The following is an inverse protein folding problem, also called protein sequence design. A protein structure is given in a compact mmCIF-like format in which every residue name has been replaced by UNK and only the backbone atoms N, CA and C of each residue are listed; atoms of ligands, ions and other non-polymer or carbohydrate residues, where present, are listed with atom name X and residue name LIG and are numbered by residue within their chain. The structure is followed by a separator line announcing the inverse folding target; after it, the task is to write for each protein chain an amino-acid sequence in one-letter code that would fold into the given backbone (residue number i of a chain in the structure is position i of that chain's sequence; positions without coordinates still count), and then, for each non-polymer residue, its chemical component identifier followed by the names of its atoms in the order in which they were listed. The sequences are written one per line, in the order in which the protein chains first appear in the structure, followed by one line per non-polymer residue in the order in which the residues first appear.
data_IF_234157300020
#
_entry.id   IF_234157300020
#
_cell.length_a   1.000
_cell.length_b   1.000
_cell.length_c   1.000
_cell.angle_alpha   90.00
_cell.angle_beta   90.00
_cell.angle_gamma   90.00
#
_symmetry.space_group_name_H-M   'P 1'
#
loop_
_entity.id
_entity.type
_entity.pdbx_description
1 polymer ?
#
# COMPACT_ATOMS: atom_id res chain seq x y z
N UNK A 1 -7.54 -15.11 -20.37
CA UNK A 1 -6.65 -14.63 -19.44
C UNK A 1 -5.25 -15.35 -19.41
N UNK A 2 -4.16 -14.82 -19.72
CA UNK A 2 -2.99 -16.02 -20.05
C UNK A 2 -2.21 -15.83 -18.34
N UNK A 3 -1.62 -16.79 -18.29
CA UNK A 3 -0.50 -16.34 -17.23
C UNK A 3 0.18 -15.72 -17.61
N UNK A 4 0.46 -14.82 -19.21
CA UNK A 4 1.61 -13.79 -19.42
C UNK A 4 1.73 -12.79 -18.42
N UNK A 5 0.19 -12.57 -18.88
CA UNK A 5 -0.75 -11.34 -18.41
C UNK A 5 -1.58 -11.17 -16.54
N UNK A 6 -1.03 -11.99 -16.13
CA UNK A 6 -1.80 -11.98 -14.64
C UNK A 6 -0.85 -12.22 -13.52
N UNK A 7 -1.64 -11.94 -12.31
CA UNK A 7 -0.50 -12.42 -10.93
C UNK A 7 -1.35 -13.17 -10.51
N UNK A 8 -1.30 -14.42 -10.09
CA UNK A 8 -1.20 -15.82 -9.69
C UNK A 8 -1.17 -15.57 -8.12
N UNK A 9 -1.92 -15.21 -7.46
CA UNK A 9 -1.81 -15.74 -5.78
C UNK A 9 -2.66 -16.58 -5.41
N UNK A 10 -2.48 -17.78 -4.80
CA UNK A 10 -2.69 -18.76 -4.02
C UNK A 10 -2.93 -18.75 -2.61
N UNK A 11 -3.58 -18.90 -2.37
CA UNK A 11 -4.03 -19.03 -0.63
C UNK A 11 -3.85 -21.32 -0.49
N UNK A 12 -3.02 -21.37 0.20
CA UNK A 12 -2.70 -22.69 1.32
C UNK A 12 -3.77 -23.25 1.39
N UNK A 13 -4.13 -24.48 0.93
CA UNK A 13 -5.38 -25.05 1.57
C UNK A 13 -6.28 -25.54 0.74
N UNK A 14 -7.53 -26.45 0.79
CA UNK A 14 -8.16 -27.06 0.29
C UNK A 14 -9.46 -26.08 0.44
N UNK A 15 -10.01 -24.90 -0.56
CA UNK A 15 -11.28 -24.19 -0.21
C UNK A 15 -12.62 -24.60 -0.73
N UNK A 16 -12.99 -26.41 -0.86
CA UNK A 16 -13.84 -26.54 -1.48
C UNK A 16 -15.13 -26.90 -0.30
N UNK A 17 -14.75 -27.23 0.97
CA UNK A 17 -16.11 -27.63 1.78
C UNK A 17 -15.51 -26.62 2.67
N UNK A 18 -14.82 -25.32 3.12
CA UNK A 18 -14.40 -24.58 4.52
C UNK A 18 -13.51 -23.50 3.23
N UNK A 19 -13.83 -22.16 4.21
CA UNK A 19 -13.55 -20.96 3.99
C UNK A 19 -11.96 -21.03 4.09
N UNK A 20 -10.61 -20.21 3.72
CA UNK A 20 -9.84 -19.68 4.28
C UNK A 20 -10.05 -19.29 5.75
N UNK A 21 -9.02 -19.14 6.80
CA UNK A 21 -9.29 -18.68 8.28
C UNK A 21 -9.21 -17.31 7.80
N UNK A 22 -9.38 -16.50 9.00
CA UNK A 22 -9.46 -14.97 8.95
C UNK A 22 -8.41 -14.59 8.69
N UNK A 23 -7.13 -14.82 9.41
CA UNK A 23 -5.74 -14.37 8.89
C UNK A 23 -5.15 -14.45 7.89
N UNK A 24 -5.64 -15.57 6.88
CA UNK A 24 -5.03 -16.48 5.82
C UNK A 24 -5.46 -14.88 4.70
N UNK A 25 -7.34 -14.88 5.08
CA UNK A 25 -7.89 -13.88 4.13
C UNK A 25 -7.63 -12.24 4.23
N UNK A 26 -7.13 -11.82 5.92
CA UNK A 26 -6.62 -10.38 6.22
C UNK A 26 -5.41 -10.38 5.55
N UNK A 27 -4.75 -11.23 5.49
CA UNK A 27 -3.07 -11.65 4.71
C UNK A 27 -3.22 -11.11 3.42
N UNK A 28 -3.88 -12.34 2.66
CA UNK A 28 -4.15 -11.74 1.40
C UNK A 28 -4.69 -10.68 0.55
N UNK A 29 -5.88 -10.00 2.08
CA UNK A 29 -6.61 -8.76 0.80
C UNK A 29 -5.05 -7.94 1.21
N UNK A 30 -4.36 -7.66 2.15
CA UNK A 30 -3.51 -6.76 1.95
C UNK A 30 -2.40 -6.99 0.88
N UNK A 31 -2.02 -8.43 0.58
CA UNK A 31 -1.10 -8.54 -0.84
C UNK A 31 -1.44 -8.11 -1.67
N UNK A 32 -3.00 -8.38 -1.86
CA UNK A 32 -3.96 -7.74 -2.87
C UNK A 32 -3.48 -6.01 -2.97
N UNK A 33 -4.47 -5.66 -2.46
CA UNK A 33 -4.29 -4.23 -1.86
C UNK A 33 -3.14 -3.38 -2.59
N UNK A 34 -2.17 -4.12 -2.29
CA UNK A 34 -0.65 -3.51 -2.56
C UNK A 34 -0.28 -3.97 -4.18
N UNK A 35 -0.77 -5.32 -4.58
CA UNK A 35 -0.57 -5.61 -6.20
C UNK A 35 -1.34 -4.64 -6.77
N UNK A 36 -2.61 -4.11 -6.44
CA UNK A 36 -3.78 -3.44 -7.02
C UNK A 36 -3.16 -2.29 -7.59
N UNK A 37 -2.85 -1.32 -5.79
CA UNK A 37 -2.37 0.01 -5.82
C UNK A 37 -1.19 0.19 -7.20
N UNK A 38 -0.12 -1.07 -6.79
CA UNK A 38 1.19 -0.66 -7.70
C UNK A 38 1.31 -0.79 -8.67
N UNK A 39 -0.30 -1.72 -9.12
CA UNK A 39 -0.23 -1.79 -10.86
C UNK A 39 -1.45 -0.77 -11.67
N UNK A 40 -1.45 -0.09 -10.80
CA UNK A 40 -3.07 0.91 -11.13
C UNK A 40 -4.04 0.42 -11.59
N UNK A 41 -4.39 -1.19 -10.73
CA UNK A 41 -5.40 -2.06 -11.37
C UNK A 41 -6.40 -1.79 -10.37
N UNK A 42 -7.54 -1.26 -10.98
CA UNK A 42 -9.55 -1.19 -10.64
C UNK A 42 -9.65 -3.01 -9.26
N UNK A 43 -10.68 -2.88 -8.49
CA UNK A 43 -10.78 -3.70 -7.55
C UNK A 43 -11.57 -4.56 -8.55
N UNK A 44 -12.19 -4.86 -9.73
CA UNK A 44 -12.82 -5.50 -10.28
C UNK A 44 -11.84 -6.91 -11.43
N UNK A 45 -9.99 -6.31 -11.15
CA UNK A 45 -9.21 -7.18 -11.73
C UNK A 45 -9.12 -7.89 -11.01
N UNK A 46 -9.44 -7.95 -9.85
CA UNK A 46 -9.87 -9.18 -8.50
C UNK A 46 -10.65 -10.70 -9.45
N UNK A 47 -10.30 -11.60 -9.71
CA UNK A 47 -10.99 -12.91 -10.16
C UNK A 47 -10.46 -13.83 -9.85
N UNK A 48 -11.26 -14.77 -9.57
CA UNK A 48 -11.24 -16.65 -9.43
C UNK A 48 -10.72 -16.95 -10.52
N UNK A 49 -9.57 -18.14 -10.40
CA UNK A 49 -9.46 -18.75 -11.46
C UNK A 49 -10.77 -19.48 -12.07
N UNK A 50 -11.38 -20.67 -11.73
CA UNK A 50 -13.09 -20.68 -12.09
C UNK A 50 -13.61 -19.64 -12.90
N UNK A 51 -13.75 -18.10 -12.69
CA UNK A 51 -14.42 -17.43 -13.25
C UNK A 51 -13.60 -16.71 -14.56
N UNK A 52 -12.50 -17.48 -15.06
CA UNK A 52 -11.39 -17.53 -16.42
C UNK A 52 -11.74 -18.41 -17.20
N UNK A 53 -11.39 -20.03 -16.60
CA UNK A 53 -11.62 -20.83 -16.86
C UNK A 53 -12.38 -22.02 -16.36
N UNK A 54 -13.29 -22.17 -16.39
CA UNK A 54 -14.40 -22.82 -16.51
C UNK A 54 -14.55 -24.27 -15.74
N UNK A 55 -13.50 -25.01 -16.35
CA UNK A 55 -13.30 -26.07 -16.21
C UNK A 55 -12.18 -26.64 -14.78
N UNK A 56 -11.90 -25.92 -14.22
CA UNK A 56 -10.85 -25.52 -13.26
C UNK A 56 -11.88 -25.19 -11.67
N UNK A 57 -11.76 -26.22 -10.20
CA UNK A 57 -12.52 -25.80 -9.42
C UNK A 57 -11.62 -24.82 -8.58
N UNK A 58 -10.75 -23.98 -8.93
CA UNK A 58 -9.99 -22.93 -8.06
C UNK A 58 -10.49 -21.65 -8.06
N UNK A 59 -10.88 -20.74 -7.00
CA UNK A 59 -9.76 -21.48 -5.59
C UNK A 59 -11.07 -22.08 -4.80
N UNK A 60 -11.88 -22.84 -5.23
CA UNK A 60 -12.87 -23.56 -4.53
C UNK A 60 -14.61 -23.34 -4.56
N UNK A 61 -15.21 -24.29 -3.93
CA UNK A 61 -16.83 -23.82 -3.82
C UNK A 61 -16.79 -23.12 -3.32
N UNK A 62 -16.80 -22.90 -1.85
CA UNK A 62 -16.46 -21.86 -1.03
C UNK A 62 -16.71 -20.06 -1.88
N UNK A 63 -16.07 -19.79 -2.76
CA UNK A 63 -15.23 -18.47 -3.55
C UNK A 63 -16.56 -18.03 -3.82
N UNK A 64 -17.54 -18.48 -4.49
CA UNK A 64 -18.71 -18.07 -4.64
C UNK A 64 -20.30 -18.56 -4.07
N UNK A 65 -19.85 -19.60 -3.68
CA UNK A 65 -20.95 -20.88 -3.03
C UNK A 65 -20.37 -20.59 -1.23
N UNK A 66 -21.55 -20.58 -0.75
CA UNK A 66 -21.46 -21.46 0.44
C UNK A 66 -20.98 -19.61 1.35
N UNK A 67 -19.69 -19.76 1.82
CA UNK A 67 -18.79 -18.86 3.20
C UNK A 67 -19.03 -17.31 2.10
N UNK A 68 -18.98 -17.53 0.43
CA UNK A 68 -18.73 -16.57 -0.72
C UNK A 68 -17.45 -15.51 0.13
N UNK A 69 -16.45 -16.95 0.40
CA UNK A 69 -15.35 -15.58 0.96
C UNK A 69 -14.87 -15.05 -0.36
N UNK A 70 -15.00 -14.83 -1.62
CA UNK A 70 -14.84 -13.49 -2.34
C UNK A 70 -15.42 -11.88 -1.61
N UNK A 71 -16.33 -12.31 -1.28
CA UNK A 71 -17.09 -10.86 -0.72
C UNK A 71 -16.27 -10.74 0.22
N UNK A 72 -16.05 -11.18 0.87
CA UNK A 72 -15.64 -11.16 2.18
C UNK A 72 -13.68 -10.10 1.71
N UNK A 73 -13.23 -10.96 0.54
CA UNK A 73 -11.86 -10.48 0.60
C UNK A 73 -11.88 -9.41 -0.37
N UNK A 74 -13.33 -9.03 -1.20
CA UNK A 74 -13.22 -7.87 -2.12
C UNK A 74 -13.38 -6.95 -0.57
N UNK A 75 -14.16 -6.83 0.25
CA UNK A 75 -14.50 -6.12 1.29
C UNK A 75 -13.36 -5.54 1.96
N UNK A 76 -12.55 -6.26 2.39
CA UNK A 76 -11.12 -6.05 3.25
C UNK A 76 -10.16 -5.30 2.32
N UNK A 77 -10.09 -5.99 0.95
CA UNK A 77 -9.00 -5.53 0.08
C UNK A 77 -9.42 -3.68 0.08
N UNK A 78 -10.83 -3.44 -0.62
CA UNK A 78 -11.42 -1.98 -0.02
C UNK A 78 -11.34 -1.10 0.82
N UNK A 79 -11.29 -1.66 1.92
CA UNK A 79 -11.23 -0.89 2.80
C UNK A 79 -9.90 -0.70 3.40
N UNK A 80 -8.85 -1.68 2.61
CA UNK A 80 -7.10 -1.05 2.75
C UNK A 80 -6.94 -0.05 1.87
N UNK A 81 -7.58 0.39 0.54
CA UNK A 81 -7.53 0.73 -0.64
C UNK A 81 -8.23 2.51 0.13
N UNK A 82 -9.50 2.26 0.58
CA UNK A 82 -9.80 3.22 1.28
C UNK A 82 -8.76 3.92 2.10
N UNK A 83 -8.31 3.35 3.42
CA UNK A 83 -8.09 3.48 4.33
C UNK A 83 -6.52 4.18 3.52
N UNK A 84 -5.71 3.55 2.35
CA UNK A 84 -4.56 4.34 2.01
C UNK A 84 -4.53 5.70 1.24
N UNK A 85 -5.81 6.17 0.63
CA UNK A 85 -6.49 7.06 0.59
C UNK A 85 -6.60 8.47 1.41
N UNK A 86 -6.92 7.63 2.74
CA UNK A 86 -7.48 8.63 3.75
C UNK A 86 -5.65 9.15 4.31
N UNK A 87 -4.71 8.64 4.36
CA UNK A 87 -3.38 8.51 4.84
C UNK A 87 -2.60 9.36 3.53
N UNK A 88 -3.47 9.36 2.89
CA UNK A 88 -2.86 10.85 1.51
C UNK A 88 -3.43 11.76 1.31
N UNK A 89 -3.75 12.76 2.58
CA UNK A 89 -3.06 13.96 3.19
C UNK A 89 -2.33 14.03 4.70
N UNK A 90 -1.53 12.80 4.75
CA UNK A 90 -0.53 13.60 5.77
C UNK A 90 0.19 14.74 5.75
N UNK A 91 0.00 15.90 5.71
CA UNK A 91 0.93 16.75 5.72
C UNK A 91 2.50 16.50 5.01
N UNK A 92 2.57 16.57 4.12
CA UNK A 92 4.25 17.73 3.51
C UNK A 92 3.90 18.96 4.99
N UNK A 93 4.96 18.91 5.96
CA UNK A 93 4.99 19.77 6.55
C UNK A 93 5.55 21.19 5.68
N UNK A 94 5.62 22.07 6.01
CA UNK A 94 5.22 23.51 5.07
C UNK A 94 6.69 24.22 4.82
N UNK A 95 7.73 23.10 5.57
CA UNK A 95 8.77 23.54 5.27
C UNK A 95 9.65 22.34 3.84
N UNK A 96 8.78 21.56 3.22
CA UNK A 96 9.36 20.78 2.31
C UNK A 96 9.38 21.63 0.57
N UNK A 97 8.42 23.32 0.89
CA UNK A 97 8.86 24.18 -0.09
C UNK A 97 10.12 24.71 -0.19
N UNK A 98 11.30 24.50 0.92
CA UNK A 98 12.27 24.50 0.81
C UNK A 98 12.92 23.23 -0.23
N UNK A 99 13.20 23.22 -1.59
CA UNK A 99 13.93 22.66 -2.43
C UNK A 99 15.06 23.41 -2.12
N UNK A 100 16.20 23.09 -1.55
CA UNK A 100 17.69 23.62 -2.26
C UNK A 100 17.56 22.67 -3.66
N UNK A 101 17.42 23.25 -4.72
CA UNK A 101 18.38 23.04 -6.08
C UNK A 101 19.63 23.19 -5.47
N UNK A 102 19.86 22.52 -5.12
CA UNK A 102 21.60 22.15 -4.88
C UNK A 102 22.16 20.68 -5.28
N UNK A 103 21.59 19.89 -6.56
CA UNK A 103 22.21 19.12 -6.84
C UNK A 103 23.67 19.55 -7.13
N UNK A 104 24.95 19.38 -6.07
CA UNK A 104 26.18 18.97 -6.78
C UNK A 104 26.40 17.99 -5.48
N UNK A 105 26.53 16.83 -5.71
CA UNK A 105 27.27 15.43 -5.18
C UNK A 105 28.16 15.97 -4.63
N UNK A 106 28.36 15.92 -3.22
CA UNK A 106 29.54 14.69 -2.81
C UNK A 106 29.00 14.78 -0.60
N UNK A 107 29.07 13.69 -0.61
CA UNK A 107 29.39 13.04 0.84
C UNK A 107 28.77 13.90 1.84
N UNK A 108 28.28 12.50 2.16
CA UNK A 108 27.94 11.69 3.37
C UNK A 108 27.71 12.14 4.85
N UNK A 109 26.54 11.65 5.19
CA UNK A 109 25.95 12.32 6.14
C UNK A 109 26.36 11.68 7.53
N UNK A 110 26.48 11.78 8.69
CA UNK A 110 25.63 10.95 9.68
C UNK A 110 24.85 11.91 10.55
N UNK A 111 24.08 11.37 11.07
CA UNK A 111 23.63 11.34 12.26
C UNK A 111 22.95 12.85 13.17
N UNK A 112 21.54 12.29 12.95
CA UNK A 112 20.80 13.32 14.19
C UNK A 112 21.66 12.72 15.51
N UNK A 113 21.77 13.71 16.15
CA UNK A 113 21.95 13.64 17.54
C UNK A 113 21.96 14.68 18.31
N UNK A 114 21.18 14.98 19.01
CA UNK A 114 21.70 16.09 20.43
C UNK A 114 22.09 17.58 20.70
N UNK A 115 20.58 18.60 21.03
CA UNK A 115 21.35 18.99 22.53
C UNK A 115 22.54 19.29 22.78
N UNK A 116 23.17 20.65 23.29
CA UNK A 116 22.48 21.98 23.25
C UNK A 116 22.28 23.04 22.91
N UNK A 117 21.71 24.17 22.88
CA UNK A 117 21.88 25.64 22.54
C UNK A 117 23.19 25.88 22.47
N UNK A 118 23.84 26.44 21.69
CA UNK A 118 24.86 27.40 21.34
C UNK A 118 24.93 28.11 20.33
N UNK A 119 24.11 29.12 20.05
CA UNK A 119 24.04 30.20 19.14
C UNK A 119 26.11 30.66 18.46
N UNK A 120 26.11 30.08 17.16
CA UNK A 120 27.16 30.51 16.50
C UNK A 120 26.74 31.65 15.26
N UNK A 121 28.13 32.72 15.41
CA UNK A 121 27.64 33.83 14.93
C UNK A 121 27.59 34.57 13.51
N UNK A 122 26.12 34.49 13.19
CA UNK A 122 25.60 34.32 11.26
C UNK A 122 26.29 35.73 11.17
N UNK A 123 26.97 36.05 9.65
CA UNK A 123 26.80 36.96 9.28
C UNK A 123 25.43 37.45 9.03
N UNK A 124 24.94 38.61 9.46
CA UNK A 124 23.96 39.69 9.75
C UNK A 124 23.27 39.44 8.14
N UNK A 125 21.86 38.86 8.01
CA UNK A 125 20.80 39.34 7.01
C UNK A 125 20.07 38.23 6.50
N UNK A 126 19.37 37.81 7.83
CA UNK A 126 17.99 37.07 7.13
C UNK A 126 16.50 37.68 8.00
N UNK A 127 15.52 38.27 7.32
CA UNK A 127 14.96 39.64 7.64
C UNK A 127 13.42 38.80 7.51
N UNK A 128 13.42 37.30 8.27
CA UNK A 128 12.09 37.15 7.87
C UNK A 128 11.28 36.77 9.23
N UNK A 129 11.86 37.03 10.52
CA UNK A 129 11.84 36.70 11.82
C UNK A 129 11.26 38.18 12.51
N UNK A 130 11.00 39.35 11.72
CA UNK A 130 10.50 40.54 12.29
C UNK A 130 9.01 40.83 12.03
N UNK A 131 8.49 40.62 12.48
CA UNK A 131 6.38 41.48 13.16
C UNK A 131 5.92 40.27 14.02
N UNK A 132 6.28 40.40 15.46
CA UNK A 132 4.89 40.65 16.26
C UNK A 132 4.22 42.08 17.01
#
# INVERSE_FOLDING_TARGET
MTNEQSVGVALAGNFTDQAPPAEQLASAAALIAWLLYSLHLPIDALVGRKEIETSHGSPGKQWMQGANYKATLVRQVQAILDAAIEVEPRAVPMWSSCRPVCVSWKRRWPACSHWPIRQPPWPSRCKICATA
#
